data_IF_603701615287
#
_entry.id   IF_603701615287
#
_cell.length_a   1.000
_cell.length_b   1.000
_cell.length_c   1.000
_cell.angle_alpha   90.00
_cell.angle_beta   90.00
_cell.angle_gamma   90.00
#
_symmetry.space_group_name_H-M   'P 1'
#
loop_
_entity.id
_entity.type
_entity.pdbx_description
1 polymer ?
#
# COMPACT_ATOMS: atom_id res chain seq x y z
N UNK A 1 -10.09 -1.99 -15.56
CA UNK A 1 -11.29 -2.46 -14.46
C UNK A 1 -11.12 -2.30 -13.26
N UNK A 2 -10.40 -3.79 -12.97
CA UNK A 2 -10.14 -4.15 -11.27
C UNK A 2 -8.80 -2.71 -10.96
N UNK A 3 -8.16 -2.42 -11.74
CA UNK A 3 -6.79 -1.42 -11.20
C UNK A 3 -7.32 -0.05 -10.48
N UNK A 4 -8.43 0.52 -10.51
CA UNK A 4 -9.43 1.37 -10.37
C UNK A 4 -9.32 0.83 -9.07
N UNK A 5 -10.26 0.01 -8.39
CA UNK A 5 -10.62 -1.00 -7.24
C UNK A 5 -9.38 -0.82 -6.42
N UNK A 6 -8.53 -1.51 -6.95
CA UNK A 6 -7.64 -2.25 -6.52
C UNK A 6 -6.73 -0.59 -5.55
N UNK A 7 -6.08 0.42 -6.85
CA UNK A 7 -5.25 1.31 -5.77
C UNK A 7 -6.29 1.92 -5.04
N UNK A 8 -7.68 2.05 -5.16
CA UNK A 8 -8.39 2.62 -4.17
C UNK A 8 -8.37 2.12 -2.84
N UNK A 9 -8.63 0.38 -2.67
CA UNK A 9 -7.81 -0.40 -1.69
C UNK A 9 -6.88 0.01 -1.21
N UNK A 10 -5.99 0.17 -1.51
CA UNK A 10 -5.18 0.27 -1.00
C UNK A 10 -4.77 1.32 -0.29
N UNK A 11 -5.03 2.77 -1.50
CA UNK A 11 -4.97 3.77 -0.25
C UNK A 11 -6.09 3.77 0.73
N UNK A 12 -7.45 3.16 0.91
CA UNK A 12 -8.07 3.70 2.34
C UNK A 12 -7.25 2.28 3.29
N UNK A 13 -6.87 1.89 3.06
CA UNK A 13 -6.42 0.64 3.99
C UNK A 13 -4.94 1.21 4.44
N UNK A 14 -4.34 1.90 4.11
CA UNK A 14 -2.95 2.72 4.14
C UNK A 14 -3.30 3.90 4.89
N UNK A 15 -4.25 4.98 4.49
CA UNK A 15 -5.03 5.90 5.33
C UNK A 15 -5.73 6.11 6.42
N UNK A 16 -6.35 4.44 6.12
CA UNK A 16 -7.14 4.43 7.62
C UNK A 16 -6.15 4.07 8.92
N UNK A 17 -5.19 3.64 8.91
CA UNK A 17 -3.90 3.88 9.57
C UNK A 17 -2.73 4.67 10.15
N UNK A 18 -3.11 5.69 9.72
CA UNK A 18 -1.62 6.34 9.13
C UNK A 18 -1.06 6.24 10.01
N UNK A 19 -1.14 6.33 11.60
CA UNK A 19 -0.02 5.95 12.76
C UNK A 19 0.73 5.23 11.98
N UNK A 20 0.13 3.83 11.81
CA UNK A 20 1.20 2.75 11.53
C UNK A 20 1.83 2.84 10.08
N UNK A 21 2.77 2.05 10.52
CA UNK A 21 4.09 2.08 8.90
C UNK A 21 2.75 1.20 8.25
N UNK A 22 3.54 0.79 6.83
CA UNK A 22 2.54 0.31 5.48
C UNK A 22 2.29 -1.33 5.94
N UNK A 23 3.24 -1.82 6.45
CA UNK A 23 3.62 -3.35 6.86
C UNK A 23 2.07 -3.36 8.14
N UNK A 24 1.75 -3.01 8.80
CA UNK A 24 1.07 -2.81 9.58
C UNK A 24 -0.93 -2.19 8.97
N UNK A 25 -0.17 -0.85 8.33
CA UNK A 25 -1.46 -0.89 7.40
C UNK A 25 -2.28 -1.44 6.53
N UNK A 26 -0.79 -2.71 5.91
CA UNK A 26 -1.66 -3.29 4.80
C UNK A 26 -1.95 -4.45 4.94
N UNK A 27 -1.78 -4.62 6.43
CA UNK A 27 -1.45 -5.82 6.70
C UNK A 27 -2.79 -7.02 6.67
N UNK A 28 -3.81 -6.34 6.61
CA UNK A 28 -5.06 -7.24 5.81
C UNK A 28 -5.51 -7.57 4.47
N UNK A 29 -4.61 -6.65 3.34
CA UNK A 29 -4.53 -6.10 2.56
C UNK A 29 -2.77 -6.96 1.25
N UNK A 30 -2.06 -6.35 1.87
CA UNK A 30 -0.66 -6.89 1.35
C UNK A 30 0.19 -7.68 2.10
N UNK A 31 1.14 -8.69 2.12
CA UNK A 31 1.94 -8.70 2.91
C UNK A 31 3.03 -8.14 2.92
N UNK A 32 4.14 -7.70 3.76
CA UNK A 32 5.64 -7.41 3.72
C UNK A 32 6.12 -8.01 2.31
N UNK A 33 5.90 -9.18 2.01
CA UNK A 33 6.79 -9.66 0.97
C UNK A 33 6.05 -8.90 -0.71
N UNK A 34 5.00 -8.20 -0.37
CA UNK A 34 4.26 -8.14 -1.98
C UNK A 34 5.27 -6.73 -2.02
N UNK A 35 4.73 -5.80 -0.45
CA UNK A 35 5.01 -4.50 -0.79
C UNK A 35 6.54 -4.56 -1.08
N UNK A 36 7.25 -5.38 -0.86
CA UNK A 36 9.10 -5.20 -0.94
C UNK A 36 8.80 -5.30 -2.56
N UNK A 37 7.98 -6.28 -3.13
CA UNK A 37 7.87 -6.76 -4.56
C UNK A 37 7.50 -5.32 -5.01
N UNK A 38 6.84 -4.50 -4.69
CA UNK A 38 6.62 -3.39 -5.21
C UNK A 38 7.58 -2.80 -5.37
N UNK A 39 8.58 -2.82 -4.59
CA UNK A 39 9.83 -1.28 -4.30
C UNK A 39 9.30 -0.37 -3.41
N UNK A 40 8.41 -1.14 -2.16
CA UNK A 40 8.25 0.33 -1.90
C UNK A 40 8.45 -0.30 -0.39
N UNK A 41 9.11 0.47 0.71
CA UNK A 41 9.51 0.35 1.93
C UNK A 41 8.24 0.16 2.79
N UNK A 42 8.38 -1.26 3.63
CA UNK A 42 6.74 -1.44 4.47
C UNK A 42 7.19 -0.84 5.45
N UNK A 43 8.16 -0.40 5.90
CA UNK A 43 8.34 0.13 7.33
C UNK A 43 7.95 1.77 7.11
N UNK A 44 7.95 2.39 5.76
CA UNK A 44 7.54 3.50 5.58
C UNK A 44 6.27 3.93 5.69
N UNK A 45 5.77 5.33 5.98
CA UNK A 45 4.19 5.63 6.84
C UNK A 45 3.57 5.89 5.44
N UNK A 46 2.05 6.07 5.15
CA UNK A 46 1.36 6.13 3.68
C UNK A 46 1.62 7.71 3.23
N UNK A 47 1.83 8.58 4.58
CA UNK A 47 1.94 9.86 4.01
C UNK A 47 3.07 10.32 3.39
N UNK A 48 4.26 9.34 3.30
CA UNK A 48 5.50 9.79 2.81
C UNK A 48 5.72 9.26 1.16
N UNK A 49 4.31 8.39 1.13
CA UNK A 49 4.43 7.75 -0.58
C UNK A 49 4.24 8.41 -1.72
N UNK A 50 4.37 8.40 -3.05
CA UNK A 50 3.82 9.22 -4.03
C UNK A 50 2.74 7.99 -4.82
N UNK A 51 1.96 9.06 -5.57
CA UNK A 51 1.08 8.44 -6.20
C UNK A 51 1.60 7.40 -7.01
N UNK A 52 2.79 7.17 -7.48
CA UNK A 52 3.27 6.31 -8.37
C UNK A 52 3.47 4.88 -7.70
N UNK A 53 3.49 4.94 -6.32
CA UNK A 53 4.40 3.90 -5.08
C UNK A 53 2.77 3.31 -4.73
N UNK A 54 1.92 3.95 -4.51
CA UNK A 54 0.49 3.29 -4.24
C UNK A 54 -0.20 2.23 -5.48
N UNK A 55 -0.05 3.02 -6.68
CA UNK A 55 -0.01 2.04 -7.54
C UNK A 55 0.46 0.82 -8.12
N UNK A 56 1.44 1.04 -7.58
CA UNK A 56 2.44 -0.31 -7.68
C UNK A 56 1.95 -1.26 -6.61
N UNK A 57 1.70 -0.41 -5.26
CA UNK A 57 0.87 -1.26 -4.23
C UNK A 57 0.22 -2.06 -4.93
N UNK A 58 -0.54 -1.54 -5.91
CA UNK A 58 -2.20 -2.11 -6.35
C UNK A 58 -1.99 -3.30 -6.90
N UNK A 59 -1.14 -3.08 -7.91
CA UNK A 59 -0.25 -4.01 -8.55
C UNK A 59 -0.01 -5.61 -8.17
N UNK A 60 0.43 -5.37 -7.00
CA UNK A 60 0.15 -6.51 -6.17
C UNK A 60 -1.11 -7.16 -5.40
N UNK A 61 -2.15 -6.87 -5.39
CA UNK A 61 -3.19 -7.44 -5.30
C UNK A 61 -3.71 -8.33 -6.81
#
# INVERSE_FOLDING_TARGET
IGDGQAYARVVAAAFGKRRKTLRNSLAGVLDPVQIAAAGVDATARPETLAPAQFAALARQL
#
